data_IF_030711280562
#
_entry.id   IF_030711280562
#
_cell.length_a   1.000
_cell.length_b   1.000
_cell.length_c   1.000
_cell.angle_alpha   90.00
_cell.angle_beta   90.00
_cell.angle_gamma   90.00
#
_symmetry.space_group_name_H-M   'P 1'
#
loop_
_entity.id
_entity.type
_entity.pdbx_description
1 polymer ?
#
# COMPACT_ATOMS: atom_id res chain seq x y z
N UNK A 1 5.78 -20.04 12.59
CA UNK A 1 6.51 -19.13 13.36
C UNK A 1 7.89 -18.27 12.28
N UNK A 2 7.61 -17.67 11.72
CA UNK A 2 8.50 -16.50 10.64
C UNK A 2 8.72 -15.37 12.14
N UNK A 3 9.68 -14.80 12.23
CA UNK A 3 10.19 -13.64 12.85
C UNK A 3 10.38 -12.73 11.92
N UNK A 4 10.00 -11.18 11.94
CA UNK A 4 10.12 -10.45 11.78
C UNK A 4 10.55 -9.32 11.43
N UNK A 5 11.54 -8.48 11.20
CA UNK A 5 12.32 -7.26 11.34
C UNK A 5 11.12 -5.85 11.38
N UNK A 6 11.28 -4.96 12.06
CA UNK A 6 10.93 -3.73 11.57
C UNK A 6 11.18 -3.69 9.92
N UNK A 7 12.41 -3.92 9.70
CA UNK A 7 13.01 -3.41 8.27
C UNK A 7 12.13 -4.66 6.98
N UNK A 8 12.09 -5.70 7.19
CA UNK A 8 11.25 -6.43 6.67
C UNK A 8 9.31 -5.93 6.33
N UNK A 9 9.08 -5.43 7.56
CA UNK A 9 7.59 -4.96 7.19
C UNK A 9 7.81 -3.81 6.41
N UNK A 10 8.78 -2.83 6.34
CA UNK A 10 8.50 -1.92 5.74
C UNK A 10 9.42 -2.16 4.10
N UNK A 11 10.19 -3.09 3.93
CA UNK A 11 10.71 -4.01 2.67
C UNK A 11 9.11 -4.35 2.24
N UNK A 12 8.63 -5.46 2.83
CA UNK A 12 7.06 -6.24 2.22
C UNK A 12 6.48 -4.87 2.02
N UNK A 13 5.93 -3.39 2.79
CA UNK A 13 5.21 -2.37 2.43
C UNK A 13 5.99 -1.82 1.07
N UNK A 14 7.37 -1.20 0.60
CA UNK A 14 7.46 -0.63 -0.22
C UNK A 14 7.18 -1.48 -1.64
N UNK A 15 7.66 -3.21 -1.49
CA UNK A 15 7.36 -3.79 -2.53
C UNK A 15 5.73 -4.05 -3.11
N UNK A 16 4.69 -3.79 -2.07
CA UNK A 16 3.53 -3.81 -2.40
C UNK A 16 3.29 -2.89 -3.09
N UNK A 17 3.35 -1.63 -2.59
CA UNK A 17 3.31 -0.24 -3.07
C UNK A 17 3.99 -0.33 -4.78
N UNK A 18 5.15 -1.18 -5.02
CA UNK A 18 5.97 -1.02 -6.12
C UNK A 18 4.70 -2.01 -7.41
N UNK A 19 4.44 -3.15 -6.70
CA UNK A 19 3.84 -4.12 -7.14
C UNK A 19 2.21 -3.51 -7.89
N UNK A 20 1.91 -2.51 -7.05
CA UNK A 20 0.60 -2.43 -7.46
C UNK A 20 0.60 -1.26 -8.15
N UNK A 21 1.68 -0.69 -8.18
CA UNK A 21 1.63 0.62 -9.23
C UNK A 21 2.22 -0.06 -10.60
N UNK A 22 2.81 -1.31 -10.60
CA UNK A 22 3.00 -2.08 -12.37
C UNK A 22 1.84 -2.34 -12.59
N UNK A 23 1.24 -3.34 -11.36
CA UNK A 23 -0.08 -3.83 -11.89
C UNK A 23 -1.28 -2.48 -12.93
N UNK A 24 -1.46 -1.61 -12.14
CA UNK A 24 -2.31 -0.77 -12.62
C UNK A 24 -1.62 -0.17 -13.41
N UNK A 25 -0.11 0.20 -14.24
CA UNK A 25 -0.02 0.57 -15.52
C UNK A 25 0.12 -0.79 -16.18
N UNK A 26 -0.14 -1.93 -15.97
CA UNK A 26 -0.64 -3.23 -16.62
C UNK A 26 -1.88 -3.18 -17.40
N UNK A 27 -3.06 -2.78 -16.54
CA UNK A 27 -3.92 -2.80 -16.45
C UNK A 27 -4.57 -1.60 -17.66
N UNK A 28 -3.74 -0.31 -17.50
CA UNK A 28 -3.79 0.65 -18.34
C UNK A 28 -3.51 0.26 -19.87
N UNK A 29 -2.30 -0.94 -20.20
CA UNK A 29 -2.10 -1.06 -21.52
C UNK A 29 -3.41 -1.76 -22.17
N UNK A 30 -4.17 -2.45 -21.22
CA UNK A 30 -5.35 -3.32 -21.41
C UNK A 30 -6.66 -2.55 -21.78
N UNK A 31 -7.09 -1.54 -20.88
CA UNK A 31 -7.91 -0.83 -21.03
C UNK A 31 -8.32 0.23 -22.21
N UNK A 32 -9.65 0.44 -22.81
CA UNK A 32 -9.97 1.24 -23.79
C UNK A 32 -10.77 2.57 -23.23
N UNK A 33 -11.17 2.24 -21.89
CA UNK A 33 -12.44 3.17 -21.23
C UNK A 33 -11.24 4.51 -21.14
N UNK A 34 -11.68 5.32 -21.46
CA UNK A 34 -10.56 6.54 -21.22
C UNK A 34 -10.91 6.98 -19.50
N UNK A 35 -11.94 6.86 -18.85
CA UNK A 35 -12.48 7.25 -17.21
C UNK A 35 -11.42 5.68 -17.07
N UNK A 36 -11.37 4.74 -16.53
CA UNK A 36 -10.62 3.74 -16.47
C UNK A 36 -8.95 4.08 -16.71
N UNK A 37 -8.65 4.74 -18.09
CA UNK A 37 -7.14 5.05 -18.32
C UNK A 37 -6.87 6.46 -17.20
N UNK A 38 -7.55 6.92 -17.18
CA UNK A 38 -7.23 8.31 -16.24
C UNK A 38 -7.29 7.80 -14.80
N UNK A 39 -7.91 6.99 -14.46
CA UNK A 39 -8.04 7.05 -12.92
C UNK A 39 -7.06 5.52 -12.66
N UNK A 40 -5.97 4.73 -13.21
CA UNK A 40 -5.38 3.84 -13.41
C UNK A 40 -3.63 4.90 -13.96
N UNK A 41 -3.73 5.85 -14.27
CA UNK A 41 -2.31 6.47 -14.25
C UNK A 41 -2.47 7.13 -13.06
N UNK A 42 -3.59 7.67 -12.23
CA UNK A 42 -3.51 8.38 -11.22
C UNK A 42 -3.12 7.29 -10.59
N UNK A 43 -3.70 5.83 -9.94
CA UNK A 43 -3.33 5.28 -9.17
C UNK A 43 -1.75 4.93 -9.25
N UNK A 44 -0.94 4.77 -10.45
CA UNK A 44 -0.02 3.91 -10.69
C UNK A 44 1.09 5.07 -10.49
N UNK A 45 0.81 5.89 -10.59
CA UNK A 45 1.98 7.11 -9.72
C UNK A 45 2.04 6.97 -8.82
N UNK A 46 0.86 7.75 -8.19
CA UNK A 46 0.53 7.24 -6.58
C UNK A 46 0.84 6.53 -5.61
N UNK A 47 0.70 5.16 -6.33
CA UNK A 47 1.75 3.90 -5.48
C UNK A 47 3.50 3.91 -5.71
N UNK A 48 3.58 4.84 -6.89
CA UNK A 48 5.10 4.80 -6.83
C UNK A 48 5.80 5.37 -6.31
N UNK A 49 4.80 6.79 -5.63
CA UNK A 49 5.38 7.90 -4.94
C UNK A 49 5.06 7.66 -3.53
N UNK A 50 4.19 6.24 -3.10
CA UNK A 50 4.75 6.29 -1.78
C UNK A 50 5.47 5.03 -1.66
N UNK A 51 5.60 4.01 -2.69
CA UNK A 51 6.91 3.17 -2.65
C UNK A 51 8.67 4.18 -2.63
N UNK A 52 8.31 5.57 -2.71
CA UNK A 52 9.23 6.15 -2.77
C UNK A 52 9.37 6.91 -1.60
N UNK A 53 7.90 7.02 -1.13
CA UNK A 53 8.19 7.93 0.55
C UNK A 53 8.76 6.18 1.64
N UNK A 54 7.86 5.64 1.13
CA UNK A 54 8.61 4.52 2.41
C UNK A 54 10.16 4.58 1.86
N UNK A 55 10.91 4.20 0.70
CA UNK A 55 12.42 4.04 0.99
C UNK A 55 12.65 5.33 1.88
N UNK A 56 12.24 6.53 1.53
CA UNK A 56 12.93 7.80 2.51
C UNK A 56 12.62 7.45 3.73
N UNK A 57 11.92 7.13 4.19
CA UNK A 57 11.32 6.68 5.55
C UNK A 57 12.72 5.62 6.01
N UNK A 58 11.93 4.81 5.64
CA UNK A 58 13.47 3.79 5.82
C UNK A 58 14.63 3.75 6.28
N UNK A 59 15.44 4.81 5.38
CA UNK A 59 16.64 5.53 5.34
C UNK A 59 16.99 6.91 6.03
N UNK A 60 15.85 7.04 6.81
CA UNK A 60 15.80 8.12 7.75
C UNK A 60 15.49 7.27 9.35
N UNK A 61 15.05 6.17 9.34
CA UNK A 61 15.34 5.25 10.88
C UNK A 61 16.32 4.53 10.78
N UNK A 62 16.61 4.85 12.16
CA UNK A 62 17.73 4.28 12.99
C UNK A 62 17.95 2.75 12.81
N UNK A 63 19.67 1.95 12.16
CA UNK A 63 19.37 0.56 12.16
C UNK A 63 19.04 -0.14 13.86
N UNK A 64 18.99 0.45 14.71
CA UNK A 64 18.23 -0.61 15.94
C UNK A 64 16.53 -0.36 16.16
N UNK A 65 16.15 0.64 15.56
CA UNK A 65 14.60 0.07 15.09
C UNK A 65 14.68 -0.52 14.14
N UNK A 66 14.92 -0.54 13.12
CA UNK A 66 15.19 -1.34 11.94
C UNK A 66 15.33 -2.86 12.14
N UNK A 67 16.18 -3.13 12.92
CA UNK A 67 16.45 -4.32 13.66
C UNK A 67 15.84 -5.48 14.81
N UNK A 68 14.52 -4.25 14.98
CA UNK A 68 13.66 -4.81 16.24
C UNK A 68 12.92 -5.57 15.37
N UNK A 69 12.94 -7.08 16.56
CA UNK A 69 12.09 -8.43 16.43
C UNK A 69 10.80 -8.29 16.76
N UNK A 70 10.03 -8.59 15.82
CA UNK A 70 8.59 -9.14 15.97
C UNK A 70 7.88 -10.26 15.64
N UNK A 71 7.24 -11.30 16.55
CA UNK A 71 6.52 -12.42 16.15
C UNK A 71 5.06 -12.07 15.43
N UNK A 72 5.71 -11.86 14.32
CA UNK A 72 4.60 -11.26 13.21
C UNK A 72 4.54 -12.37 11.95
N UNK A 73 3.94 -12.98 11.32
CA UNK A 73 3.70 -13.62 10.45
C UNK A 73 3.10 -12.54 9.47
N UNK A 74 4.03 -12.45 7.95
CA UNK A 74 3.87 -11.32 7.21
C UNK A 74 3.13 -12.06 6.33
N UNK A 75 2.14 -11.42 6.08
CA UNK A 75 1.52 -12.21 4.50
C UNK A 75 2.08 -11.80 3.79
N UNK A 76 2.07 -13.02 2.55
CA UNK A 76 3.52 -12.29 1.37
C UNK A 76 2.27 -11.31 0.31
N UNK A 77 2.80 -10.44 0.13
CA UNK A 77 2.33 -9.64 -1.02
C UNK A 77 1.83 -10.07 -2.23
N UNK A 78 2.17 -11.08 -2.77
CA UNK A 78 1.19 -12.03 -3.45
C UNK A 78 -0.30 -12.31 -2.64
N UNK A 79 0.04 -13.21 -1.87
CA UNK A 79 -1.06 -13.35 -0.40
C UNK A 79 -2.00 -11.90 -0.95
N UNK A 80 -1.49 -10.86 -0.51
CA UNK A 80 -2.71 -9.46 -0.29
C UNK A 80 -3.19 -8.90 -1.50
N UNK A 81 -1.83 -9.11 -2.72
CA UNK A 81 -2.43 -8.93 -3.95
C UNK A 81 -3.41 -9.80 -4.90
N UNK A 82 -3.68 -11.33 -4.21
CA UNK A 82 -4.07 -11.98 -4.71
C UNK A 82 -5.59 -12.17 -4.21
N UNK A 83 -5.82 -11.81 -3.42
CA UNK A 83 -7.18 -10.75 -2.86
C UNK A 83 -7.49 -9.79 -3.61
N UNK A 84 -7.43 -9.33 -4.70
CA UNK A 84 -7.24 -8.47 -5.36
C UNK A 84 -7.55 -8.73 -7.10
N UNK A 85 -7.11 -10.59 -7.14
CA UNK A 85 -7.07 -11.00 -8.84
C UNK A 85 -8.48 -10.97 -9.36
N UNK A 86 -9.63 -10.03 -9.00
CA UNK A 86 -10.69 -9.84 -10.38
C UNK A 86 -10.10 -8.74 -11.13
N UNK A 87 -8.66 -8.61 -11.32
CA UNK A 87 -8.13 -7.45 -12.36
C UNK A 87 -8.32 -8.38 -14.24
N UNK A 88 -9.35 -7.40 -14.56
CA UNK A 88 -9.74 -8.25 -15.74
C UNK A 88 -9.51 -6.75 -16.63
N UNK A 89 -9.61 -6.59 -18.14
CA UNK A 89 -9.37 -5.65 -19.26
C UNK A 89 -10.94 -4.32 -18.80
N UNK A 90 -12.28 -5.37 -18.76
CA UNK A 90 -13.13 -4.79 -18.59
C UNK A 90 -13.50 -4.20 -16.71
N UNK A 91 -12.98 -3.97 -15.86
CA UNK A 91 -12.65 -3.48 -14.68
C UNK A 91 -13.44 -2.25 -14.72
N UNK A 92 -14.46 -2.25 -13.93
CA UNK A 92 -15.26 -0.61 -13.75
C UNK A 92 -14.20 0.13 -12.85
N UNK A 93 -14.73 1.39 -12.80
CA UNK A 93 -13.78 2.39 -11.86
C UNK A 93 -13.91 1.99 -10.89
N UNK A 94 -15.39 1.59 -10.07
CA UNK A 94 -15.52 1.11 -8.77
C UNK A 94 -14.80 -0.27 -7.93
N UNK A 95 -14.80 -1.59 -9.18
CA UNK A 95 -13.81 -2.17 -8.74
C UNK A 95 -12.80 -1.98 -8.22
N UNK A 96 -11.76 -1.39 -9.13
CA UNK A 96 -10.87 -0.69 -9.11
C UNK A 96 -10.45 0.19 -8.12
N UNK A 97 -11.34 0.42 -7.52
CA UNK A 97 -11.13 1.87 -6.59
C UNK A 97 -11.25 0.91 -4.97
N UNK A 98 -12.19 -0.24 -4.92
CA UNK A 98 -12.56 -1.37 -4.11
C UNK A 98 -11.11 -1.94 -3.76
N UNK A 99 -10.73 -2.14 -4.80
CA UNK A 99 -9.33 -2.87 -4.79
C UNK A 99 -8.45 -2.10 -4.16
N UNK A 100 -7.91 -1.26 -5.08
CA UNK A 100 -7.07 0.15 -4.02
C UNK A 100 -7.31 0.17 -2.82
N UNK A 101 -8.69 0.71 -1.94
CA UNK A 101 -9.16 0.84 -0.65
C UNK A 101 -8.51 -0.41 0.39
N UNK A 102 -8.65 -1.52 -0.37
CA UNK A 102 -8.68 -3.19 0.31
C UNK A 102 -7.04 -2.92 0.75
N UNK A 103 -6.21 -2.83 -0.45
CA UNK A 103 -4.70 -2.65 -0.37
C UNK A 103 -4.61 -1.65 0.97
N UNK A 104 -4.94 -0.59 0.92
CA UNK A 104 -4.89 0.59 1.69
C UNK A 104 -5.05 -0.09 3.39
N UNK A 105 -6.36 -0.72 3.22
CA UNK A 105 -6.76 -1.24 4.78
C UNK A 105 -5.98 -2.60 5.01
N UNK A 106 -5.79 -3.11 4.55
CA UNK A 106 -4.77 -4.31 4.94
C UNK A 106 -3.20 -3.50 5.13
N UNK A 107 -2.64 -2.86 4.61
CA UNK A 107 -1.39 -2.13 5.01
C UNK A 107 -2.03 -1.46 6.58
N UNK A 108 -2.78 -0.96 6.50
CA UNK A 108 -3.28 -0.11 7.50
C UNK A 108 -3.11 -0.94 9.54
N UNK A 109 -3.70 -2.14 8.85
CA UNK A 109 -4.29 -2.81 9.25
C UNK A 109 -2.40 -3.51 9.82
N UNK A 110 -1.79 -3.88 8.78
CA UNK A 110 -0.74 -4.23 9.62
C UNK A 110 0.12 -3.79 10.13
N UNK A 111 0.24 -2.37 9.95
CA UNK A 111 1.13 -1.50 10.50
C UNK A 111 0.06 -1.13 12.28
N UNK A 112 -0.94 -1.06 12.22
CA UNK A 112 -1.73 -1.20 13.79
C UNK A 112 -1.44 -2.61 14.99
N UNK A 113 -1.44 -3.62 13.64
CA UNK A 113 -0.44 -4.93 14.52
C UNK A 113 0.60 -4.32 14.96
N UNK A 114 1.30 -3.86 14.45
CA UNK A 114 3.17 -3.76 14.21
C UNK A 114 3.11 -2.84 15.35
N UNK A 115 2.16 -1.96 15.55
CA UNK A 115 2.56 -0.63 16.58
C UNK A 115 1.91 -1.45 18.37
N UNK A 116 0.70 -1.89 18.06
CA UNK A 116 0.42 -2.38 18.78
C UNK A 116 1.33 -3.77 19.67
N UNK A 117 2.29 -4.36 19.05
CA UNK A 117 3.45 -5.20 19.26
C UNK A 117 4.43 -4.78 19.64
N UNK A 118 4.79 -3.42 19.63
CA UNK A 118 6.09 -2.66 19.28
C UNK A 118 6.65 -2.61 20.65
N UNK A 119 7.54 -2.80 20.78
CA UNK A 119 8.38 -3.28 21.99
C UNK A 119 8.96 -1.58 22.48
N UNK A 120 9.74 -1.18 21.60
CA UNK A 120 10.39 0.50 21.96
C UNK A 120 9.17 1.54 21.40
N UNK A 121 9.20 2.87 22.15
CA UNK A 121 7.94 3.79 21.97
C UNK A 121 8.24 4.44 20.54
N UNK A 122 10.08 4.62 19.92
CA UNK A 122 10.10 4.96 18.53
C UNK A 122 9.58 3.95 17.29
N UNK A 123 9.48 2.30 17.70
CA UNK A 123 8.87 1.61 16.79
C UNK A 123 7.86 2.24 16.60
N UNK A 124 7.15 2.21 17.79
CA UNK A 124 5.56 2.18 17.96
C UNK A 124 4.96 3.60 17.26
N UNK A 125 5.78 4.28 17.15
CA UNK A 125 5.58 6.23 16.89
C UNK A 125 5.82 6.04 15.12
N UNK A 126 6.87 5.09 14.68
CA UNK A 126 7.05 5.06 13.44
C UNK A 126 5.96 4.31 12.58
N UNK A 127 5.33 3.31 13.33
CA UNK A 127 4.15 2.66 13.05
C UNK A 127 2.76 3.27 12.88
N UNK A 128 2.43 4.51 13.54
CA UNK A 128 1.41 4.94 13.90
C UNK A 128 1.36 5.99 13.24
N UNK A 129 2.86 6.63 12.43
CA UNK A 129 2.99 7.90 11.44
C UNK A 129 2.88 7.03 10.27
N UNK A 130 3.20 5.94 9.68
CA UNK A 130 2.62 4.95 8.89
C UNK A 130 0.94 4.87 8.61
N UNK A 131 0.37 4.55 9.77
CA UNK A 131 -0.78 4.59 9.54
C UNK A 131 -1.64 5.99 9.30
N UNK A 132 -1.32 6.84 9.55
CA UNK A 132 -1.55 8.04 9.43
C UNK A 132 -1.40 8.35 8.07
N UNK A 133 0.24 8.06 7.83
CA UNK A 133 0.21 8.29 5.90
C UNK A 133 -1.29 7.67 5.49
N UNK A 134 -0.80 5.86 5.61
CA UNK A 134 -1.88 5.50 4.84
C UNK A 134 -3.62 5.92 4.74
N UNK A 135 -3.64 6.41 6.10
CA UNK A 135 -5.26 6.65 6.16
C UNK A 135 -5.21 8.15 5.31
N UNK A 136 -4.49 9.07 4.98
CA UNK A 136 -4.81 9.85 4.03
C UNK A 136 -4.21 9.33 2.56
N UNK A 137 -3.65 8.53 2.81
CA UNK A 137 -4.01 8.12 0.91
C UNK A 137 -5.11 7.24 0.33
N UNK A 138 -5.44 6.55 1.49
CA UNK A 138 -6.84 6.14 1.78
C UNK A 138 -7.93 7.47 1.15
N UNK A 139 -7.60 8.42 2.24
CA UNK A 139 -8.70 9.25 1.51
C UNK A 139 -8.63 10.34 0.14
N UNK A 140 -7.30 10.36 -0.26
CA UNK A 140 -7.10 10.87 -1.68
C UNK A 140 -7.65 9.96 -3.02
N UNK A 141 -7.49 8.25 -2.72
CA UNK A 141 -7.90 7.65 -3.66
C UNK A 141 -9.07 7.68 -3.44
N UNK A 142 -9.92 7.97 -2.50
CA UNK A 142 -11.62 8.28 -1.72
C UNK A 142 -12.35 9.04 -3.20
N UNK A 143 -11.19 10.53 -2.64
CA UNK A 143 -11.80 11.42 -3.38
C UNK A 143 -11.14 12.08 -5.34
N UNK A 144 -10.38 10.83 -5.87
CA UNK A 144 -9.97 10.35 -7.02
C UNK A 144 -10.97 9.68 -7.75
N UNK A 145 -11.74 8.72 -6.96
CA UNK A 145 -12.45 8.01 -7.74
C UNK A 145 -13.71 8.78 -7.69
N UNK A 146 -14.00 9.55 -6.90
CA UNK A 146 -15.59 10.28 -6.81
C UNK A 146 -15.69 11.65 -7.84
N UNK A 147 -13.75 12.48 -8.31
CA UNK A 147 -13.56 13.53 -8.99
C UNK A 147 -14.09 12.72 -10.56
N UNK A 148 -13.55 11.40 -10.60
CA UNK A 148 -13.22 10.37 -12.33
C UNK A 148 -14.86 10.11 -12.56
N UNK A 149 -15.87 10.11 -11.49
CA UNK A 149 -17.15 9.78 -12.05
C UNK A 149 -18.00 11.29 -12.35
N UNK A 150 -17.62 12.70 -11.92
CA UNK A 150 -18.11 13.71 -12.33
C UNK A 150 -17.73 14.14 -13.63
N UNK A 151 -17.19 13.29 -14.70
CA UNK A 151 -16.79 13.56 -16.13
C UNK A 151 -17.51 12.78 -17.24
#
# INVERSE_FOLDING_TARGET
>A
MSFKTVRDVLELSQDLHRNASNLYQQLREQTQRERVDMLLKFLSRHEEELALTLSKVTEGVSERILDEWHQTELTSVATILDGCKECHPDISVQELVNMALKVDDSLISLYKHMASEASTDEARQLFNNLVVLEENEKMKTARAALSTNDW
#
